data_IF_574588634303
#
_entry.id   IF_574588634303
#
_cell.length_a   1.000
_cell.length_b   1.000
_cell.length_c   1.000
_cell.angle_alpha   90.00
_cell.angle_beta   90.00
_cell.angle_gamma   90.00
#
_symmetry.space_group_name_H-M   'P 1'
#
loop_
_entity.id
_entity.type
_entity.pdbx_description
1 polymer ?
#
# COMPACT_ATOMS: atom_id res chain seq x y z
N UNK A 1 3.65 -8.93 -28.23
CA UNK A 1 2.46 -9.67 -27.64
C UNK A 1 2.57 -10.70 -27.09
N UNK A 2 2.29 -10.54 -25.47
CA UNK A 2 2.47 -11.95 -24.58
C UNK A 2 1.20 -12.50 -24.48
N UNK A 3 1.11 -14.05 -25.11
CA UNK A 3 -0.20 -14.33 -24.95
C UNK A 3 -0.66 -14.87 -23.01
N UNK A 4 -1.86 -13.34 -23.26
CA UNK A 4 -2.90 -13.51 -21.48
C UNK A 4 -2.78 -15.03 -21.28
N UNK A 5 -2.76 -16.12 -21.23
CA UNK A 5 -3.08 -17.41 -21.54
C UNK A 5 -2.30 -18.08 -20.91
N UNK A 6 -1.00 -17.70 -20.94
CA UNK A 6 0.26 -18.14 -20.00
C UNK A 6 0.53 -17.00 -18.78
N UNK A 7 -0.09 -15.90 -18.71
CA UNK A 7 -0.21 -15.14 -17.24
C UNK A 7 -0.87 -15.54 -16.15
N UNK A 8 -2.06 -16.07 -16.91
CA UNK A 8 -2.95 -17.13 -15.81
C UNK A 8 -2.41 -18.32 -15.33
N UNK A 9 -1.92 -18.98 -15.96
CA UNK A 9 -1.32 -20.23 -15.86
C UNK A 9 0.00 -20.21 -14.85
N UNK A 10 0.73 -19.09 -14.98
CA UNK A 10 2.12 -18.79 -14.04
C UNK A 10 1.29 -18.45 -12.82
N UNK A 11 0.29 -17.45 -12.49
CA UNK A 11 0.02 -16.48 -11.26
C UNK A 11 -0.31 -17.55 -10.80
N UNK A 12 -0.91 -18.63 -10.74
CA UNK A 12 -1.33 -19.80 -9.90
C UNK A 12 -0.71 -20.38 -8.40
N UNK A 13 0.12 -20.37 -8.84
CA UNK A 13 1.67 -20.58 -8.24
C UNK A 13 2.23 -19.88 -7.03
N UNK A 14 2.14 -18.29 -7.78
CA UNK A 14 2.64 -16.98 -7.45
C UNK A 14 1.35 -16.28 -6.11
N UNK A 15 0.17 -16.58 -6.72
CA UNK A 15 -1.17 -16.17 -5.25
C UNK A 15 -0.75 -16.75 -4.48
N UNK A 16 -0.56 -18.04 -4.08
CA UNK A 16 -0.15 -18.31 -2.95
C UNK A 16 1.23 -17.79 -1.87
N UNK A 17 2.04 -17.56 -2.62
CA UNK A 17 3.63 -17.21 -1.53
C UNK A 17 3.42 -16.34 -1.14
N UNK A 18 2.39 -14.76 -1.13
CA UNK A 18 1.79 -14.15 0.15
C UNK A 18 1.44 -14.36 1.20
N UNK A 19 0.03 -15.69 0.73
CA UNK A 19 -0.50 -16.20 2.28
C UNK A 19 0.64 -16.72 3.27
N UNK A 20 1.59 -17.40 2.96
CA UNK A 20 2.84 -18.28 3.27
C UNK A 20 3.69 -17.45 4.26
N UNK A 21 4.32 -16.40 3.11
CA UNK A 21 4.83 -14.73 3.93
C UNK A 21 4.22 -14.22 4.98
N UNK A 22 2.67 -14.20 5.10
CA UNK A 22 2.14 -13.75 6.80
C UNK A 22 2.27 -14.26 7.79
N UNK A 23 2.46 -15.78 7.77
CA UNK A 23 2.82 -16.45 9.03
C UNK A 23 3.63 -15.77 10.36
N UNK A 24 4.41 -14.89 9.75
CA UNK A 24 4.60 -14.05 11.55
C UNK A 24 4.34 -13.46 12.37
N UNK A 25 2.75 -14.09 12.63
CA UNK A 25 2.46 -14.09 14.22
C UNK A 25 3.10 -14.57 15.58
N UNK A 26 3.86 -15.70 14.93
CA UNK A 26 4.50 -16.15 16.33
C UNK A 26 5.98 -15.35 16.77
N UNK A 27 6.44 -14.19 16.45
CA UNK A 27 7.65 -13.74 16.42
C UNK A 27 7.27 -13.04 17.44
N UNK A 28 8.80 -13.26 18.46
CA UNK A 28 9.56 -12.44 19.89
C UNK A 28 9.06 -11.65 19.91
N UNK A 29 8.78 -10.63 18.72
CA UNK A 29 9.07 -8.95 18.68
C UNK A 29 6.92 -9.09 18.69
N UNK A 30 6.26 -9.93 18.24
CA UNK A 30 4.73 -9.52 18.40
C UNK A 30 4.16 -10.29 19.50
N UNK A 31 5.06 -11.11 19.99
CA UNK A 31 4.50 -11.82 21.77
C UNK A 31 5.78 -11.46 22.56
N UNK A 32 5.73 -10.47 22.85
CA UNK A 32 6.88 -10.04 24.29
C UNK A 32 6.73 -10.92 25.43
N UNK A 33 7.31 -11.12 26.52
CA UNK A 33 7.85 -11.28 27.45
C UNK A 33 7.84 -10.15 28.33
N UNK A 34 8.62 -8.95 28.48
CA UNK A 34 8.63 -7.98 29.42
C UNK A 34 8.37 -6.45 28.88
N UNK A 35 8.03 -5.97 29.63
CA UNK A 35 7.01 -4.60 29.86
C UNK A 35 7.30 -3.59 28.93
N UNK A 36 8.82 -3.71 28.48
CA UNK A 36 9.06 -2.79 27.63
C UNK A 36 8.69 -3.08 25.95
N UNK A 37 9.07 -4.47 25.96
CA UNK A 37 8.38 -5.31 25.29
C UNK A 37 7.15 -4.96 24.68
N UNK A 38 5.93 -4.75 25.28
CA UNK A 38 4.53 -4.59 25.26
C UNK A 38 4.83 -2.85 24.70
N UNK A 39 5.24 -2.23 25.61
CA UNK A 39 5.06 -0.48 24.86
C UNK A 39 5.55 -0.46 23.25
N UNK A 40 6.78 -1.36 23.21
CA UNK A 40 7.62 -1.30 21.64
C UNK A 40 6.42 -2.01 20.35
N UNK A 41 5.98 -2.99 21.36
CA UNK A 41 4.74 -3.70 20.07
C UNK A 41 3.94 -2.84 19.71
N UNK A 42 3.37 -2.32 20.67
CA UNK A 42 1.93 -0.88 20.31
C UNK A 42 2.45 0.46 19.38
N UNK A 43 3.50 0.46 19.56
CA UNK A 43 4.33 1.58 18.55
C UNK A 43 4.55 0.93 17.58
N UNK A 44 5.22 -0.35 17.12
CA UNK A 44 4.93 -0.61 16.25
C UNK A 44 3.88 -1.29 15.20
N UNK A 45 2.68 -2.09 16.27
CA UNK A 45 1.23 -2.19 15.03
C UNK A 45 0.34 -0.90 14.93
N UNK A 46 0.83 -0.32 15.69
CA UNK A 46 0.06 1.32 15.53
C UNK A 46 0.52 2.32 14.57
N UNK A 47 2.33 2.15 14.39
CA UNK A 47 2.61 2.98 13.34
C UNK A 47 1.96 1.98 11.84
N UNK A 48 2.68 0.75 12.23
CA UNK A 48 2.15 -0.43 10.37
C UNK A 48 0.79 0.22 10.68
N UNK A 49 -0.29 0.16 10.96
CA UNK A 49 -1.84 0.10 11.04
C UNK A 49 -2.17 1.55 10.10
N UNK A 50 -1.14 2.99 11.21
CA UNK A 50 -1.13 4.03 10.26
C UNK A 50 -1.02 4.27 9.13
N UNK A 51 0.28 3.57 8.31
CA UNK A 51 0.79 3.76 7.17
C UNK A 51 -0.03 2.86 6.10
N UNK A 52 -0.93 1.66 6.56
CA UNK A 52 -1.12 0.69 5.91
C UNK A 52 -2.77 1.87 4.85
N UNK A 53 -3.37 2.54 6.03
CA UNK A 53 -4.34 3.91 5.50
C UNK A 53 -3.86 4.55 4.09
N UNK A 54 -2.59 4.50 3.89
CA UNK A 54 -2.22 5.31 2.71
C UNK A 54 -1.87 4.36 1.68
N UNK A 55 -1.12 2.97 1.81
CA UNK A 55 -0.78 2.37 0.94
C UNK A 55 -2.31 1.75 1.07
N UNK A 56 -2.79 1.45 1.10
CA UNK A 56 -4.16 0.67 0.23
C UNK A 56 -5.31 1.59 -0.70
N UNK A 57 -4.96 2.60 -0.50
CA UNK A 57 -5.32 3.01 -1.32
C UNK A 57 -4.66 3.47 -2.58
N UNK A 58 -3.54 4.03 -2.65
CA UNK A 58 -2.28 3.84 -3.22
C UNK A 58 -2.76 2.40 -4.26
N UNK A 59 -2.37 1.17 -3.37
CA UNK A 59 -2.96 -0.04 -4.38
C UNK A 59 -4.00 -0.09 -4.97
N UNK A 60 -4.96 0.43 -4.39
CA UNK A 60 -6.45 0.45 -5.40
C UNK A 60 -6.42 1.44 -6.36
N UNK A 61 -5.91 2.34 -6.44
CA UNK A 61 -5.92 3.45 -7.46
C UNK A 61 -4.61 2.91 -8.35
N UNK A 62 -3.52 2.34 -8.05
CA UNK A 62 -2.70 2.06 -8.85
C UNK A 62 -3.47 0.81 -9.83
N UNK A 63 -4.13 -0.28 -9.36
CA UNK A 63 -5.20 -1.14 -9.99
C UNK A 63 -6.54 -0.63 -11.25
N UNK A 64 -6.97 0.74 -10.45
CA UNK A 64 -8.05 1.16 -10.90
C UNK A 64 -7.31 2.09 -12.24
N UNK A 65 -6.65 2.33 -11.87
CA UNK A 65 -6.07 3.23 -13.42
C UNK A 65 -5.33 2.38 -14.14
N UNK A 66 -5.25 1.12 -14.09
CA UNK A 66 -4.39 0.22 -14.94
C UNK A 66 -5.64 -0.41 -15.55
N UNK A 67 -6.63 -0.66 -15.14
CA UNK A 67 -7.71 -1.16 -15.75
C UNK A 67 -8.53 -0.12 -16.60
N UNK A 68 -8.70 0.68 -16.23
CA UNK A 68 -9.77 2.35 -16.43
C UNK A 68 -8.76 2.69 -17.65
N UNK A 69 -7.84 2.91 -17.95
CA UNK A 69 -6.67 3.31 -18.98
C UNK A 69 -6.43 2.77 -19.89
N UNK A 70 -6.41 1.71 -19.65
CA UNK A 70 -6.02 0.46 -20.74
C UNK A 70 -6.06 0.93 -22.17
N UNK A 71 -5.78 0.49 -23.03
CA UNK A 71 -5.42 0.59 -24.84
C UNK A 71 -6.50 0.47 -25.17
N UNK A 72 -7.28 -0.67 -24.97
CA UNK A 72 -8.76 -1.11 -25.03
C UNK A 72 -9.90 -0.91 -24.97
N UNK A 73 -9.79 0.31 -23.96
CA UNK A 73 -10.69 1.12 -23.72
C UNK A 73 -10.74 2.40 -24.22
N UNK A 74 -11.72 2.88 -25.30
CA UNK A 74 -11.82 4.10 -26.23
C UNK A 74 -12.84 4.99 -25.68
N UNK A 75 -13.76 4.92 -24.23
CA UNK A 75 -14.45 5.57 -23.34
C UNK A 75 -13.70 6.93 -22.42
N UNK A 76 -12.65 6.33 -22.16
CA UNK A 76 -11.66 7.24 -21.46
C UNK A 76 -11.35 8.49 -21.96
N UNK A 77 -11.32 9.38 -20.97
CA UNK A 77 -11.12 10.88 -21.82
C UNK A 77 -9.32 10.39 -21.24
N UNK A 78 -8.53 11.02 -22.74
CA UNK A 78 -7.27 10.77 -22.74
C UNK A 78 -6.74 11.94 -22.72
N UNK A 79 -5.43 12.72 -22.00
CA UNK A 79 -4.96 13.76 -22.29
C UNK A 79 -3.48 13.34 -22.24
N UNK A 80 -3.07 13.73 -22.95
CA UNK A 80 -1.07 13.44 -22.95
C UNK A 80 -0.51 14.56 -22.55
N UNK A 81 -0.84 15.74 -22.72
CA UNK A 81 -0.03 16.84 -22.33
C UNK A 81 -0.09 17.35 -20.67
N UNK A 82 -0.95 16.92 -20.37
CA UNK A 82 -1.62 17.07 -19.31
C UNK A 82 -0.61 16.57 -17.98
N UNK A 83 0.30 17.48 -17.15
CA UNK A 83 1.40 17.18 -16.76
C UNK A 83 1.44 17.88 -15.25
N UNK A 84 0.78 18.61 -15.08
CA UNK A 84 0.57 19.39 -13.58
C UNK A 84 -1.00 19.69 -13.21
N UNK A 85 -0.98 19.32 -11.60
CA UNK A 85 -2.00 19.61 -10.76
C UNK A 85 -1.82 20.36 -9.52
N UNK A 86 -1.86 21.04 -9.32
CA UNK A 86 -1.33 21.92 -7.72
C UNK A 86 -2.45 21.55 -7.04
N UNK A 87 -3.73 21.22 -7.35
CA UNK A 87 -4.37 20.27 -6.35
C UNK A 87 -4.12 18.93 -5.85
N UNK A 88 -3.58 18.10 -7.27
CA UNK A 88 -3.59 16.64 -6.84
C UNK A 88 -1.68 16.92 -6.05
N UNK A 89 -1.32 17.41 -6.14
CA UNK A 89 0.35 17.66 -5.69
C UNK A 89 0.18 18.24 -3.67
N UNK A 90 -0.69 19.04 -3.98
CA UNK A 90 -1.01 19.18 -2.39
C UNK A 90 -1.77 18.36 -1.86
N UNK A 91 -2.48 17.51 -2.51
CA UNK A 91 -2.97 16.17 -1.42
C UNK A 91 -2.19 15.30 -1.52
N UNK A 92 -1.80 14.81 -2.58
CA UNK A 92 -0.25 13.81 -2.28
C UNK A 92 1.05 13.80 -1.04
N UNK A 93 1.17 15.38 -0.87
CA UNK A 93 2.18 16.06 -0.13
C UNK A 93 1.61 16.29 1.00
N UNK A 94 0.52 16.53 1.06
CA UNK A 94 -0.67 17.16 2.67
C UNK A 94 -0.20 15.57 3.32
N UNK A 95 -1.13 14.45 3.18
CA UNK A 95 -1.44 13.18 3.77
C UNK A 95 0.04 12.63 3.96
N UNK A 96 0.98 12.43 3.46
CA UNK A 96 2.25 11.85 4.14
C UNK A 96 2.83 12.76 5.33
N UNK A 97 2.94 14.00 5.10
CA UNK A 97 3.08 14.88 6.42
C UNK A 97 2.59 14.38 7.30
N UNK A 98 0.97 14.75 7.47
CA UNK A 98 0.09 14.90 8.49
C UNK A 98 0.49 13.25 9.03
N UNK A 99 0.30 12.31 8.36
CA UNK A 99 1.03 10.75 8.91
C UNK A 99 1.99 11.42 9.87
N UNK A 100 3.41 11.49 9.46
CA UNK A 100 4.46 12.03 9.84
C UNK A 100 4.51 12.38 11.41
N UNK A 101 3.50 13.63 11.10
CA UNK A 101 3.67 14.43 12.36
C UNK A 101 2.70 13.58 13.63
N UNK A 102 1.63 12.86 13.20
CA UNK A 102 0.83 12.21 14.62
C UNK A 102 1.97 10.88 14.88
N UNK A 103 2.93 10.47 14.22
CA UNK A 103 3.92 9.75 14.65
C UNK A 103 5.30 10.02 15.17
N UNK A 104 5.37 11.41 15.12
CA UNK A 104 6.09 11.97 16.03
C UNK A 104 5.92 12.38 17.20
N UNK A 105 4.39 12.93 17.06
CA UNK A 105 3.16 13.00 18.72
C UNK A 105 3.88 11.64 19.45
N UNK A 106 3.37 10.63 18.59
CA UNK A 106 3.16 9.27 19.51
C UNK A 106 5.04 9.02 19.45
N UNK A 107 5.83 9.39 19.31
CA UNK A 107 6.85 8.70 19.73
C UNK A 107 7.81 9.69 20.84
N UNK A 108 7.23 10.51 20.65
CA UNK A 108 7.98 11.81 21.92
C UNK A 108 7.20 11.92 23.49
#
# INVERSE_FOLDING_TARGET
MIPLKQLGRLLRPGLMLPFLLLAGCNSAILNPKGQIGHDEKQLLITSVVLMLIVVIPVIVMTIAFAWKYRASNTKARYEPDWSHSTAIEVVVWSIPCVIILVLAVLTW
#
